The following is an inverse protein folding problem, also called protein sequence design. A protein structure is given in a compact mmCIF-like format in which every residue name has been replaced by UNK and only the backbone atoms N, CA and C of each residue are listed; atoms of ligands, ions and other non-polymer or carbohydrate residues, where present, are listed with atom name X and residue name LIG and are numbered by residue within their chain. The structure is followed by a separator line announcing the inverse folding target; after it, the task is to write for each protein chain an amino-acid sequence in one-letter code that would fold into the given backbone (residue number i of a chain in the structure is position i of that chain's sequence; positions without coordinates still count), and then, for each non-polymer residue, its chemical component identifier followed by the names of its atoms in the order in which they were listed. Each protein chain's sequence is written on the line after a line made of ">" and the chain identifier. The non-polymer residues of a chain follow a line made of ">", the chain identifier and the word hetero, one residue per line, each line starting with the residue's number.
data_IF_079114324815
#
_entry.id   IF_079114324815
#
_cell.length_a   1.000
_cell.length_b   1.000
_cell.length_c   1.000
_cell.angle_alpha   90.00
_cell.angle_beta   90.00
_cell.angle_gamma   90.00
#
_symmetry.space_group_name_H-M   'P 1'
#
loop_
_entity.id
_entity.type
_entity.pdbx_description
1 polymer ?
#
# COMPACT_ATOMS: atom_id res chain seq x y z
N UNK A 1 -1.65 10.16 15.66
CA UNK A 1 -0.75 9.82 14.49
C UNK A 1 -0.98 10.56 13.43
N UNK A 2 0.55 11.05 12.94
CA UNK A 2 0.89 11.53 11.54
C UNK A 2 0.95 9.97 10.72
N UNK A 3 0.20 9.41 9.73
CA UNK A 3 -0.04 8.45 8.79
C UNK A 3 0.32 8.32 7.56
N UNK A 4 1.76 8.37 7.27
CA UNK A 4 1.82 8.15 5.70
C UNK A 4 1.47 6.74 5.04
N UNK A 5 0.42 6.93 3.48
CA UNK A 5 0.54 6.27 2.30
C UNK A 5 1.28 6.27 1.25
N UNK A 6 1.80 5.43 1.15
CA UNK A 6 3.23 5.42 -0.04
C UNK A 6 2.84 5.17 -1.25
N UNK A 7 1.67 6.32 -1.68
CA UNK A 7 0.77 6.52 -3.16
C UNK A 7 0.28 7.72 -3.35
N UNK A 8 0.22 8.32 -4.18
CA UNK A 8 -0.38 9.82 -4.59
C UNK A 8 -1.86 9.25 -4.96
N UNK A 9 -2.31 8.15 -5.45
CA UNK A 9 -3.53 7.67 -5.67
C UNK A 9 -4.67 8.21 -4.68
N UNK A 10 -5.34 9.17 -5.46
CA UNK A 10 -6.51 9.39 -4.28
C UNK A 10 -7.31 7.93 -4.18
N UNK A 11 -7.89 7.24 -4.90
CA UNK A 11 -8.44 5.96 -4.21
C UNK A 11 -7.65 5.28 -2.93
N UNK A 12 -6.41 5.10 -3.28
CA UNK A 12 -5.85 4.64 -2.15
C UNK A 12 -5.60 5.34 -1.00
N UNK A 13 -5.30 6.75 -0.85
CA UNK A 13 -5.33 7.78 0.23
C UNK A 13 -6.61 7.58 0.89
N UNK A 14 -8.11 8.08 0.03
CA UNK A 14 -9.17 8.07 0.49
C UNK A 14 -9.68 6.41 1.09
N UNK A 15 -9.14 5.45 0.85
CA UNK A 15 -9.49 4.41 1.01
C UNK A 15 -9.12 3.89 3.05
N UNK A 16 -7.65 4.41 3.35
CA UNK A 16 -7.40 5.05 4.01
C UNK A 16 -8.10 6.04 5.27
N UNK A 17 -8.06 7.13 4.49
CA UNK A 17 -8.45 8.41 5.57
C UNK A 17 -10.03 8.28 5.81
N UNK A 18 -10.93 7.42 5.23
CA UNK A 18 -12.10 6.99 5.25
C UNK A 18 -12.01 6.01 7.01
N UNK A 19 -11.35 5.54 6.80
CA UNK A 19 -10.97 4.47 8.57
C UNK A 19 -10.24 4.83 8.78
N UNK A 20 -9.28 5.95 9.02
CA UNK A 20 -8.24 6.39 10.58
C UNK A 20 -8.85 8.05 10.60
N UNK A 21 -9.12 8.50 9.65
CA UNK A 21 -9.57 10.10 9.68
C UNK A 21 -10.83 10.28 10.96
N UNK A 22 -11.76 8.78 11.45
CA UNK A 22 -12.80 9.08 12.48
C UNK A 22 -11.81 8.53 13.65
N UNK A 23 -11.02 7.77 13.59
CA UNK A 23 -10.21 7.52 14.66
C UNK A 23 -9.04 8.82 15.26
N UNK A 24 -9.38 9.81 14.46
CA UNK A 24 -8.50 11.08 15.21
C UNK A 24 -7.47 10.92 14.63
N UNK A 25 -6.86 10.08 13.35
CA UNK A 25 -5.31 10.38 13.03
C UNK A 25 -5.48 10.96 11.76
N UNK A 26 -4.09 11.63 11.60
CA UNK A 26 -3.74 12.46 10.44
C UNK A 26 -3.04 11.57 9.21
N UNK A 27 -3.63 12.11 8.03
CA UNK A 27 -3.58 10.92 6.88
C UNK A 27 -3.03 11.84 5.93
N UNK A 28 -2.17 11.21 5.13
CA UNK A 28 -1.27 11.70 4.03
C UNK A 28 -0.42 10.95 3.08
N UNK A 29 -0.76 11.46 1.68
CA UNK A 29 -0.18 10.48 0.61
C UNK A 29 1.32 10.90 0.65
N UNK A 30 1.94 10.17 -0.08
CA UNK A 30 3.41 10.56 -0.20
C UNK A 30 3.57 9.59 -1.30
N UNK A 31 4.47 10.10 -2.46
CA UNK A 31 4.98 9.16 -3.76
C UNK A 31 6.18 8.72 -3.33
N UNK A 32 6.10 7.12 -3.25
CA UNK A 32 6.93 5.81 -3.11
C UNK A 32 6.93 5.17 -4.24
N UNK A 33 8.11 4.34 -4.62
CA UNK A 33 8.64 3.47 -5.33
C UNK A 33 8.19 1.81 -5.08
N UNK A 34 7.44 1.29 -5.45
CA UNK A 34 7.38 -0.29 -4.90
C UNK A 34 8.41 -0.71 -4.98
N UNK A 35 9.76 -0.74 -5.92
CA UNK A 35 10.64 -1.48 -6.40
C UNK A 35 10.47 -2.76 -6.51
N UNK A 36 9.60 -2.92 -6.96
CA UNK A 36 8.88 -4.08 -8.18
C UNK A 36 8.53 -4.06 -9.43
N UNK A 37 7.91 -4.96 -9.88
CA UNK A 37 7.48 -4.64 -11.27
C UNK A 37 6.23 -3.68 -11.36
N UNK A 38 6.14 -3.31 -12.44
CA UNK A 38 4.43 -2.54 -12.62
C UNK A 38 3.53 -3.25 -12.13
N UNK A 39 3.40 -4.91 -12.38
CA UNK A 39 2.53 -5.69 -12.89
C UNK A 39 2.87 -6.87 -11.83
N UNK A 40 3.27 -6.78 -10.69
CA UNK A 40 3.57 -7.97 -9.61
C UNK A 40 2.46 -9.44 -10.04
N UNK A 41 3.19 -10.43 -10.40
CA UNK A 41 2.26 -11.71 -11.55
C UNK A 41 2.79 -12.72 -9.65
N UNK A 42 2.60 -12.43 -8.92
CA UNK A 42 2.79 -13.15 -7.37
C UNK A 42 2.28 -12.49 -6.26
N UNK A 43 1.77 -12.82 -5.36
CA UNK A 43 1.29 -12.66 -3.68
C UNK A 43 2.76 -11.87 -3.08
N UNK A 44 3.50 -12.54 -3.41
CA UNK A 44 5.15 -12.15 -2.59
C UNK A 44 5.59 -11.34 -3.07
N UNK A 45 5.62 -10.94 -4.18
CA UNK A 45 5.85 -9.53 -5.18
C UNK A 45 5.56 -8.48 -4.90
N UNK A 46 3.65 -8.67 -4.91
CA UNK A 46 3.02 -7.65 -4.59
C UNK A 46 2.89 -7.34 -3.16
N UNK A 47 3.33 -8.41 -2.35
CA UNK A 47 3.65 -7.88 -0.12
C UNK A 47 4.81 -7.21 -0.03
N UNK A 48 6.23 -7.29 -1.43
CA UNK A 48 7.39 -6.90 -1.34
C UNK A 48 7.27 -5.60 -1.73
N UNK A 49 6.11 -5.27 -2.38
CA UNK A 49 5.68 -3.90 -3.40
C UNK A 49 5.19 -2.84 -2.40
N UNK A 50 4.12 -2.99 -1.69
CA UNK A 50 3.44 -2.82 -0.51
C UNK A 50 4.59 -2.45 0.73
N UNK A 51 5.12 -3.48 1.01
CA UNK A 51 6.12 -3.13 2.26
C UNK A 51 6.75 -2.09 2.01
N UNK A 52 7.31 -2.17 0.96
CA UNK A 52 8.51 -1.10 0.29
C UNK A 52 7.73 -0.04 -0.05
N UNK A 53 6.60 0.13 -0.55
CA UNK A 53 5.96 1.58 0.16
C UNK A 53 5.96 1.97 1.14
N UNK A 54 5.70 0.75 2.61
CA UNK A 54 4.72 1.47 3.80
C UNK A 54 6.10 1.74 4.45
N UNK A 55 7.50 1.26 4.06
CA UNK A 55 8.77 1.42 4.86
C UNK A 55 9.33 2.84 4.62
N UNK A 56 8.99 2.85 3.14
CA UNK A 56 9.50 4.60 3.08
C UNK A 56 8.90 5.41 3.67
N UNK A 57 7.13 5.59 3.33
CA UNK A 57 6.78 6.31 3.71
C UNK A 57 6.42 6.54 5.42
N UNK A 58 6.64 5.51 6.13
CA UNK A 58 7.22 5.49 7.48
C UNK A 58 8.28 6.44 7.95
N UNK A 59 9.21 6.53 7.14
CA UNK A 59 10.42 7.63 7.48
C UNK A 59 10.17 9.41 7.59
N UNK A 60 8.98 9.27 7.23
CA UNK A 60 8.52 10.93 7.17
C UNK A 60 6.87 10.96 8.15
N UNK A 61 6.65 9.51 9.03
CA UNK A 61 5.25 9.44 9.66
C UNK A 61 5.53 8.88 10.70
N UNK A 62 4.17 8.67 11.67
CA UNK A 62 4.31 7.48 12.91
C UNK A 62 4.67 6.05 12.57
N UNK A 63 3.80 6.49 11.59
CA UNK A 63 3.22 4.50 11.14
C UNK A 63 3.14 5.18 9.37
N UNK A 64 3.64 3.81 8.71
CA UNK A 64 3.44 3.81 7.19
C UNK A 64 2.89 2.86 6.27
N UNK A 65 1.99 2.94 5.59
CA UNK A 65 0.40 2.15 5.23
C UNK A 65 0.67 1.64 3.25
N UNK A 66 1.17 0.66 2.74
CA UNK A 66 1.26 0.60 1.91
C UNK A 66 0.42 -0.20 1.25
N UNK A 67 -0.26 0.22 -0.15
CA UNK A 67 -1.20 -0.71 -0.77
C UNK A 67 -0.73 -0.89 -2.14
N UNK A 68 -0.91 -1.98 -2.27
CA UNK A 68 -0.43 -3.11 -3.59
C UNK A 68 -1.51 -3.85 -4.74
N UNK A 69 -1.46 -3.49 -6.05
CA UNK A 69 -2.23 -4.68 -6.50
C UNK A 69 -1.80 -5.57 -7.28
N UNK A 70 -2.02 -6.68 -7.20
CA UNK A 70 -1.31 -7.56 -8.06
C UNK A 70 -2.20 -8.41 -8.99
N UNK A 71 -1.54 -9.82 -10.03
CA UNK A 71 -2.19 -10.96 -10.34
C UNK A 71 -1.83 -11.99 -9.60
N UNK A 72 -2.03 -12.95 -9.04
CA UNK A 72 -1.61 -14.56 -8.76
C UNK A 72 -2.40 -15.64 -9.37
N UNK A 73 -1.71 -16.27 -9.91
CA UNK A 73 -2.49 -17.89 -10.83
C UNK A 73 -2.60 -18.96 -9.49
N UNK A 74 -3.62 -19.09 -9.41
CA UNK A 74 -4.84 -20.15 -8.79
C UNK A 74 -5.24 -21.38 -9.29
N UNK A 75 -5.01 -22.44 -9.53
CA UNK A 75 -5.25 -23.52 -10.07
C UNK A 75 -5.96 -23.10 -11.79
N UNK A 76 -5.06 -22.27 -12.62
CA UNK A 76 -4.86 -22.03 -13.90
C UNK A 76 -5.83 -21.11 -14.01
N UNK A 77 -6.10 -19.87 -13.14
CA UNK A 77 -7.21 -19.23 -12.96
C UNK A 77 -6.21 -17.83 -12.54
N UNK A 78 -6.16 -17.00 -13.25
CA UNK A 78 -5.81 -15.55 -12.54
C UNK A 78 -6.76 -15.02 -11.84
N UNK A 79 -6.01 -14.03 -10.86
CA UNK A 79 -7.20 -13.43 -10.14
C UNK A 79 -6.43 -12.12 -9.85
N UNK A 80 -7.33 -11.28 -9.82
CA UNK A 80 -6.58 -10.00 -9.28
C UNK A 80 -6.63 -10.06 -7.52
N UNK A 81 -5.19 -9.64 -7.09
CA UNK A 81 -5.44 -9.47 -5.68
C UNK A 81 -4.73 -7.89 -4.87
N UNK A 82 -4.80 -8.31 -3.96
CA UNK A 82 -4.60 -6.77 -3.35
C UNK A 82 -4.61 -6.74 -2.26
N UNK A 83 -3.10 -6.42 -1.49
CA UNK A 83 -2.02 -6.73 -0.54
C UNK A 83 -2.01 -4.98 -0.14
N UNK A 84 -2.11 -4.98 1.47
CA UNK A 84 -1.81 -3.89 2.29
C UNK A 84 -0.89 -4.35 3.50
N UNK A 85 0.19 -3.70 3.63
CA UNK A 85 1.13 -3.48 4.88
C UNK A 85 1.12 -2.16 5.65
N UNK A 86 1.42 -2.85 7.19
CA UNK A 86 1.66 -1.88 8.17
C UNK A 86 2.79 -1.76 8.33
N UNK A 87 3.43 -0.77 9.30
CA UNK A 87 4.70 -0.64 9.67
C UNK A 87 4.69 -0.08 11.52
#
# INVERSE_FOLDING_TARGET
>A
MKIGVGSLNQVKVSAVLSVLEPLGHDVFGMDARSEVSAQPLSDDETVQGALNRAKFVAKHADMGIGLEAGVETLNDTMYLVNWGVLT
#
